data_IF_074238069382
#
_entry.id   IF_074238069382
#
_cell.length_a   1.000
_cell.length_b   1.000
_cell.length_c   1.000
_cell.angle_alpha   90.00
_cell.angle_beta   90.00
_cell.angle_gamma   90.00
#
_symmetry.space_group_name_H-M   'P 1'
#
loop_
_entity.id
_entity.type
_entity.pdbx_description
1 polymer ?
#
# COMPACT_ATOMS: atom_id res chain seq x y z
N UNK A 1 3.40 -7.58 2.83
CA UNK A 1 4.12 -7.93 1.30
C UNK A 1 4.55 -9.39 1.88
N UNK A 2 4.73 -10.49 0.42
CA UNK A 2 4.74 -11.72 0.67
C UNK A 2 6.19 -11.74 1.23
N UNK A 3 7.09 -12.22 1.02
CA UNK A 3 9.00 -12.36 1.77
C UNK A 3 8.82 -13.14 0.49
N UNK A 4 10.27 -12.66 -0.16
CA UNK A 4 11.07 -13.23 -1.43
C UNK A 4 12.17 -14.40 -0.58
N UNK A 5 12.47 -14.33 0.70
CA UNK A 5 13.32 -15.09 1.40
C UNK A 5 13.54 -16.69 0.37
N UNK A 6 11.77 -17.28 0.45
CA UNK A 6 12.22 -18.89 -0.07
C UNK A 6 12.06 -19.32 -1.59
N UNK A 7 11.51 -18.41 -2.20
CA UNK A 7 11.88 -17.82 -3.49
C UNK A 7 13.43 -17.50 -4.12
N UNK A 8 14.41 -17.04 -3.30
CA UNK A 8 15.94 -16.63 -3.31
C UNK A 8 16.33 -18.35 -3.06
N UNK A 9 16.45 -18.83 -1.51
CA UNK A 9 16.23 -20.02 -1.00
C UNK A 9 16.78 -20.96 -2.74
N UNK A 10 15.50 -21.05 -2.82
CA UNK A 10 15.18 -22.19 -3.55
C UNK A 10 16.01 -21.89 -5.41
N UNK A 11 16.34 -20.59 -5.34
CA UNK A 11 16.65 -20.47 -6.95
C UNK A 11 18.60 -21.10 -6.68
N UNK A 12 19.06 -20.26 -5.29
CA UNK A 12 20.33 -20.57 -5.14
C UNK A 12 20.46 -20.85 -3.84
N UNK A 13 21.59 -22.58 -4.43
CA UNK A 13 21.60 -23.29 -3.29
C UNK A 13 22.34 -23.46 -2.59
N UNK A 14 23.21 -21.68 -2.12
CA UNK A 14 23.83 -21.15 -1.40
C UNK A 14 23.38 -20.23 -0.06
N UNK A 15 22.07 -20.46 -0.37
CA UNK A 15 21.37 -18.73 0.06
C UNK A 15 20.79 -19.40 1.67
N UNK A 16 20.61 -18.38 2.53
CA UNK A 16 20.41 -19.28 3.56
C UNK A 16 18.98 -18.24 3.63
N UNK A 17 18.07 -18.62 4.96
CA UNK A 17 16.85 -17.67 4.78
C UNK A 17 17.11 -17.27 6.83
N UNK A 18 17.81 -16.24 7.30
CA UNK A 18 18.24 -15.60 8.43
C UNK A 18 17.01 -14.60 9.13
N UNK A 19 16.14 -15.31 9.60
CA UNK A 19 14.87 -14.75 10.83
C UNK A 19 15.41 -14.08 12.14
N UNK A 20 14.57 -13.12 12.37
CA UNK A 20 14.93 -12.87 14.02
C UNK A 20 13.76 -14.08 14.97
N UNK A 21 14.77 -14.93 16.22
CA UNK A 21 13.78 -15.42 16.80
C UNK A 21 13.43 -14.31 18.33
N UNK A 22 13.71 -12.94 18.31
CA UNK A 22 13.55 -12.71 19.08
C UNK A 22 11.77 -12.36 19.25
N UNK A 23 11.01 -11.75 20.13
CA UNK A 23 9.69 -11.25 20.58
C UNK A 23 8.87 -12.62 20.53
N UNK A 24 9.37 -14.12 20.28
CA UNK A 24 8.74 -14.82 20.42
C UNK A 24 8.32 -15.41 18.92
N UNK A 25 9.05 -14.58 17.80
CA UNK A 25 8.56 -15.50 16.55
C UNK A 25 8.59 -16.62 16.14
N UNK A 26 7.43 -16.81 15.64
CA UNK A 26 7.79 -18.48 15.45
C UNK A 26 7.47 -18.44 13.87
N UNK A 27 7.93 -19.28 13.09
CA UNK A 27 8.61 -19.93 11.41
C UNK A 27 8.14 -21.21 11.51
N UNK A 28 7.24 -21.87 10.42
CA UNK A 28 7.08 -23.01 9.93
C UNK A 28 7.97 -23.86 8.95
N UNK A 29 8.72 -22.74 8.53
CA UNK A 29 9.62 -23.33 7.56
C UNK A 29 11.26 -23.52 8.17
N UNK A 30 11.87 -23.99 7.11
CA UNK A 30 13.20 -24.46 7.66
C UNK A 30 13.78 -22.98 7.58
N UNK A 31 14.72 -22.02 8.87
CA UNK A 31 15.44 -21.03 9.04
C UNK A 31 16.26 -21.25 10.01
N UNK A 32 17.45 -19.90 9.50
CA UNK A 32 18.51 -19.95 10.57
C UNK A 32 17.92 -18.79 11.12
N UNK A 33 17.94 -18.91 13.14
CA UNK A 33 17.71 -18.20 13.59
C UNK A 33 18.71 -17.38 14.48
N UNK A 34 18.26 -15.92 14.32
CA UNK A 34 19.16 -14.97 14.87
C UNK A 34 18.46 -13.91 15.43
N UNK A 35 19.47 -13.37 16.56
CA UNK A 35 18.92 -12.36 17.88
C UNK A 35 19.43 -11.79 17.90
N UNK A 36 19.51 -10.63 18.77
CA UNK A 36 20.96 -9.26 18.93
C UNK A 36 22.27 -10.02 19.04
N UNK A 37 22.72 -8.82 18.75
CA UNK A 37 24.39 -8.95 18.58
C UNK A 37 24.65 -10.46 17.36
N UNK A 38 24.42 -11.07 16.76
CA UNK A 38 24.68 -11.96 15.94
C UNK A 38 25.02 -10.97 15.10
N UNK A 39 26.11 -11.53 13.93
CA UNK A 39 26.93 -10.91 13.38
C UNK A 39 26.92 -11.76 12.10
N UNK A 40 27.29 -11.34 10.72
CA UNK A 40 27.24 -11.76 9.36
C UNK A 40 28.23 -10.95 8.55
N UNK A 41 29.37 -11.65 7.99
CA UNK A 41 30.04 -10.98 7.18
C UNK A 41 29.88 -11.67 5.49
N UNK A 42 29.79 -10.27 4.77
CA UNK A 42 29.93 -10.37 3.90
C UNK A 42 30.70 -9.81 2.79
N UNK A 43 31.96 -10.27 2.10
CA UNK A 43 33.26 -9.60 1.83
C UNK A 43 33.47 -8.69 2.90
N UNK A 44 33.75 -7.36 2.54
CA UNK A 44 34.50 -6.59 3.45
C UNK A 44 33.50 -5.92 4.32
N UNK A 45 32.13 -6.03 4.06
CA UNK A 45 31.01 -5.52 5.33
C UNK A 45 30.88 -6.89 6.04
N UNK A 46 30.92 -5.93 7.35
CA UNK A 46 29.91 -6.58 8.71
C UNK A 46 28.68 -6.46 9.08
N UNK A 47 28.00 -7.36 9.01
CA UNK A 47 26.48 -6.83 9.59
C UNK A 47 25.90 -7.20 10.81
N UNK A 48 25.62 -6.88 11.71
CA UNK A 48 25.21 -6.52 12.78
C UNK A 48 23.74 -6.93 13.25
N UNK A 49 23.16 -7.81 14.07
CA UNK A 49 21.72 -7.86 14.32
C UNK A 49 21.50 -6.82 15.62
N UNK A 50 20.53 -5.95 15.61
CA UNK A 50 19.76 -5.24 16.71
C UNK A 50 18.52 -5.24 16.73
N UNK A 51 18.17 -6.02 18.12
CA UNK A 51 16.64 -6.30 18.50
C UNK A 51 16.13 -4.43 18.54
N UNK A 52 15.32 -4.39 17.94
CA UNK A 52 14.84 -3.29 18.03
C UNK A 52 13.31 -3.15 17.87
N UNK A 53 12.23 -3.82 18.47
CA UNK A 53 11.04 -4.09 19.11
C UNK A 53 10.07 -2.80 18.82
N UNK A 54 8.75 -2.78 18.14
CA UNK A 54 7.72 -1.81 17.98
C UNK A 54 7.04 -2.24 16.85
N UNK A 55 7.48 -1.76 15.93
CA UNK A 55 6.82 -2.16 14.47
C UNK A 55 6.53 -3.60 15.03
N UNK A 56 7.21 -4.60 15.39
CA UNK A 56 6.92 -6.45 15.52
C UNK A 56 7.63 -6.16 16.88
N UNK A 57 7.20 -7.12 17.47
CA UNK A 57 7.97 -7.51 18.47
C UNK A 57 9.29 -8.31 18.47
N UNK A 58 9.23 -9.16 17.28
CA UNK A 58 10.77 -9.73 16.94
C UNK A 58 11.82 -8.68 15.79
N UNK A 59 10.85 -7.81 15.93
CA UNK A 59 11.87 -6.36 15.08
C UNK A 59 13.12 -6.29 15.08
N UNK A 60 13.93 -6.98 14.37
CA UNK A 60 15.44 -6.33 14.46
C UNK A 60 15.85 -5.82 12.97
N UNK A 61 16.72 -4.33 13.51
CA UNK A 61 17.84 -3.30 12.79
C UNK A 61 19.33 -4.43 11.86
N UNK A 62 19.86 -3.46 11.20
CA UNK A 62 21.27 -3.98 11.04
C UNK A 62 22.19 -3.31 11.00
N UNK A 63 23.42 -3.22 12.11
CA UNK A 63 24.39 -2.39 11.66
C UNK A 63 25.28 -2.65 10.71
N UNK A 64 25.77 -1.72 9.94
CA UNK A 64 26.57 -1.96 8.84
C UNK A 64 27.82 -1.25 9.13
N UNK A 65 29.26 -2.03 9.08
CA UNK A 65 30.40 -1.95 9.22
C UNK A 65 31.05 -2.59 8.40
N UNK A 66 32.38 -1.44 7.86
CA UNK A 66 33.82 -2.38 7.59
C UNK A 66 34.20 -3.48 8.41
N UNK A 67 34.95 -4.64 7.81
CA UNK A 67 35.62 -5.44 8.44
C UNK A 67 37.00 -5.18 9.42
N UNK A 68 37.75 -4.23 8.66
CA UNK A 68 38.51 -3.12 9.26
C UNK A 68 38.05 -2.71 10.41
N UNK A 69 36.99 -1.54 10.45
CA UNK A 69 36.72 -1.30 11.06
C UNK A 69 34.98 -1.37 12.49
N UNK A 70 34.50 -2.41 12.83
CA UNK A 70 33.64 -3.39 13.10
C UNK A 70 32.98 -2.15 14.25
N UNK A 71 33.68 -1.79 15.04
CA UNK A 71 33.35 -0.65 15.78
C UNK A 71 32.74 0.61 15.26
N UNK A 72 33.10 1.30 14.13
CA UNK A 72 33.17 2.21 13.91
C UNK A 72 31.49 1.86 12.72
N UNK A 73 30.60 1.53 12.86
CA UNK A 73 30.16 1.43 11.88
C UNK A 73 29.22 2.95 10.85
N UNK A 74 29.18 2.67 9.54
CA UNK A 74 28.64 3.97 8.56
C UNK A 74 27.23 4.01 8.35
N UNK A 75 26.00 2.70 8.42
CA UNK A 75 25.02 2.42 8.11
C UNK A 75 24.11 1.67 8.99
N UNK A 76 22.67 1.98 8.47
CA UNK A 76 21.56 1.02 9.19
C UNK A 76 21.05 0.79 8.65
N UNK A 77 20.46 -0.39 8.22
CA UNK A 77 19.15 -1.07 7.35
C UNK A 77 18.18 -1.10 8.73
N UNK A 78 17.08 -0.03 8.79
CA UNK A 78 16.82 0.14 9.83
C UNK A 78 14.89 -0.73 9.86
N UNK A 79 14.99 -1.20 8.73
CA UNK A 79 13.42 -2.08 8.16
C UNK A 79 12.52 -1.22 8.79
N UNK A 80 11.30 -1.43 9.23
CA UNK A 80 9.97 -0.75 9.61
C UNK A 80 9.99 -0.04 11.29
N UNK A 81 11.45 0.08 11.89
CA UNK A 81 11.79 0.64 12.57
C UNK A 81 11.47 2.07 12.89
N UNK A 82 12.42 2.65 12.29
CA UNK A 82 12.98 4.16 11.70
C UNK A 82 13.08 4.41 10.96
N UNK A 83 12.02 5.37 10.35
CA UNK A 83 12.02 6.19 8.91
C UNK A 83 12.70 7.02 8.35
N UNK A 84 12.67 7.49 7.23
CA UNK A 84 12.67 9.07 7.26
C UNK A 84 11.78 10.46 7.22
N UNK A 85 11.90 11.05 8.59
CA UNK A 85 11.05 11.92 8.82
C UNK A 85 9.64 11.09 9.84
N UNK A 86 9.57 9.78 9.78
CA UNK A 86 8.65 9.05 10.64
C UNK A 86 9.08 7.82 11.21
N UNK A 87 8.67 6.91 11.65
CA UNK A 87 8.69 5.78 12.71
C UNK A 87 7.89 4.38 12.03
N UNK A 88 7.72 3.00 12.61
CA UNK A 88 6.94 2.25 12.77
C UNK A 88 5.73 2.76 12.89
N UNK A 89 4.61 1.68 12.90
CA UNK A 89 3.31 2.39 13.29
C UNK A 89 3.55 0.78 14.81
N UNK A 90 2.83 1.08 15.42
CA UNK A 90 3.01 0.07 17.16
C UNK A 90 1.24 -1.20 16.77
N UNK A 91 0.51 -0.49 16.26
CA UNK A 91 -0.43 -1.13 16.40
C UNK A 91 -1.12 -2.32 15.47
N UNK A 92 -0.81 -2.80 14.29
CA UNK A 92 -0.64 -3.67 13.63
C UNK A 92 -0.89 -5.29 13.77
N UNK A 93 -0.76 -5.38 15.42
CA UNK A 93 -0.85 -6.35 16.39
C UNK A 93 -2.09 -6.46 16.90
N UNK A 94 -3.34 -5.31 16.83
CA UNK A 94 -4.37 -4.92 17.36
C UNK A 94 -4.03 -4.55 18.67
N UNK A 95 -5.06 -4.34 18.94
CA UNK A 95 -5.50 -3.34 20.60
C UNK A 95 -4.43 -3.91 21.62
N UNK A 96 -4.60 -4.72 21.97
CA UNK A 96 -4.15 -5.70 23.01
C UNK A 96 -2.43 -5.57 23.07
N UNK A 97 -1.72 -5.89 21.84
CA UNK A 97 -0.06 -4.87 21.85
C UNK A 97 0.19 -4.12 21.87
N UNK A 98 -0.81 -3.13 21.47
CA UNK A 98 -0.31 -1.56 20.68
C UNK A 98 0.41 -0.63 22.07
N UNK A 99 -0.44 -1.04 23.10
CA UNK A 99 0.67 -0.07 24.21
C UNK A 99 1.62 -0.50 24.70
N UNK A 100 1.85 -2.08 24.70
CA UNK A 100 3.34 -2.55 24.58
C UNK A 100 4.45 -2.35 23.39
N UNK A 101 3.78 -2.20 22.36
CA UNK A 101 4.64 -2.35 21.31
C UNK A 101 4.94 -0.86 21.17
N UNK A 102 4.16 0.21 21.42
CA UNK A 102 4.44 1.60 21.34
C UNK A 102 5.70 1.91 22.59
N UNK A 103 5.34 1.10 23.85
CA UNK A 103 6.45 1.10 24.69
C UNK A 103 7.39 0.75 24.34
N UNK A 104 7.57 -0.49 23.82
CA UNK A 104 8.84 -0.77 23.07
C UNK A 104 9.78 0.25 22.13
N UNK A 105 8.65 0.70 21.11
CA UNK A 105 8.92 1.69 19.98
C UNK A 105 10.07 2.98 20.45
N UNK A 106 9.48 3.42 21.63
CA UNK A 106 9.62 4.61 22.49
C UNK A 106 11.41 4.25 23.52
N UNK A 107 11.50 3.08 23.25
CA UNK A 107 12.80 3.00 24.17
C UNK A 107 13.38 2.74 23.09
N UNK A 108 13.41 1.97 21.72
CA UNK A 108 13.65 1.42 20.50
C UNK A 108 14.10 3.10 20.11
N UNK A 109 13.39 3.51 20.07
CA UNK A 109 13.65 4.94 19.16
C UNK A 109 14.36 5.97 20.43
N UNK A 110 14.64 6.48 21.13
CA UNK A 110 15.57 6.55 22.71
C UNK A 110 16.90 6.67 23.05
N UNK A 111 16.52 5.00 23.26
CA UNK A 111 17.57 4.33 24.52
C UNK A 111 18.60 4.13 22.70
N UNK A 112 18.11 3.46 21.82
CA UNK A 112 19.06 2.87 20.75
C UNK A 112 19.17 4.22 20.04
N UNK A 113 18.70 4.12 19.00
CA UNK A 113 18.64 5.05 17.42
C UNK A 113 19.28 6.17 18.24
N UNK A 114 18.81 7.32 19.48
CA UNK A 114 18.93 8.58 19.74
C UNK A 114 20.67 8.49 20.31
N UNK A 115 21.13 7.17 20.82
CA UNK A 115 22.23 7.34 21.20
C UNK A 115 23.48 6.81 20.38
N UNK A 116 22.81 6.80 18.88
CA UNK A 116 24.10 6.45 18.16
C UNK A 116 24.58 7.71 17.52
N UNK A 117 25.93 7.52 16.45
CA UNK A 117 26.99 8.69 16.09
C UNK A 117 26.11 9.15 14.90
N UNK A 118 26.15 10.80 14.71
CA UNK A 118 25.22 11.50 13.71
C UNK A 118 25.55 11.35 12.60
N UNK A 119 26.51 10.53 11.60
CA UNK A 119 26.87 10.34 10.12
C UNK A 119 26.06 9.38 10.11
N UNK A 120 25.98 8.09 11.15
CA UNK A 120 25.18 7.17 10.49
C UNK A 120 24.14 7.35 9.61
N UNK A 121 24.20 6.46 8.45
CA UNK A 121 23.56 6.55 7.62
C UNK A 121 22.10 5.35 7.82
N UNK A 122 20.76 5.66 7.46
CA UNK A 122 19.53 5.20 7.70
C UNK A 122 19.10 4.63 6.53
N UNK A 123 18.92 3.70 6.27
CA UNK A 123 18.11 2.72 5.76
C UNK A 123 16.57 2.08 6.11
N UNK A 124 15.98 2.75 5.89
CA UNK A 124 14.40 1.84 5.63
C UNK A 124 13.87 0.81 4.93
N UNK A 125 12.66 -0.04 5.14
CA UNK A 125 12.58 -0.63 4.19
C UNK A 125 11.34 -0.59 2.97
N UNK A 126 10.32 1.09 3.92
CA UNK A 126 9.25 1.89 3.56
C UNK A 126 9.90 3.01 3.27
N UNK A 127 9.28 3.88 1.95
CA UNK A 127 9.41 5.11 1.88
C UNK A 127 7.82 5.68 2.02
N UNK A 128 7.60 6.87 1.21
CA UNK A 128 6.32 7.71 1.16
C UNK A 128 5.01 6.74 0.29
N UNK A 129 4.01 6.90 0.85
CA UNK A 129 2.90 6.44 0.20
C UNK A 129 2.56 5.03 1.25
N UNK A 130 3.94 4.13 1.89
CA UNK A 130 3.33 2.92 2.63
C UNK A 130 2.41 3.06 3.84
N UNK A 131 1.46 2.31 3.73
CA UNK A 131 0.39 2.16 4.89
C UNK A 131 1.35 1.55 6.53
N UNK A 132 2.94 1.42 6.97
CA UNK A 132 3.92 0.97 7.56
C UNK A 132 3.94 1.94 8.46
N UNK A 133 3.98 3.63 8.25
CA UNK A 133 3.91 4.70 8.82
C UNK A 133 3.60 5.70 8.65
N UNK A 134 3.23 6.98 9.43
CA UNK A 134 2.51 8.04 9.10
C UNK A 134 3.65 9.28 8.29
N UNK A 135 3.02 9.52 7.01
CA UNK A 135 3.53 10.66 6.42
C UNK A 135 5.25 10.33 6.30
N UNK A 136 5.73 8.98 5.37
CA UNK A 136 7.23 8.80 5.91
C UNK A 136 7.67 9.77 4.65
N UNK A 137 8.62 10.58 4.78
CA UNK A 137 9.47 11.03 3.85
C UNK A 137 10.06 10.29 2.35
N UNK A 138 10.04 11.28 1.16
CA UNK A 138 9.83 10.75 0.06
C UNK A 138 11.41 10.52 -0.27
N UNK A 139 12.20 10.94 0.40
CA UNK A 139 13.81 10.61 0.26
C UNK A 139 13.89 9.16 0.90
N UNK A 140 14.90 8.59 0.23
CA UNK A 140 15.16 7.03 0.32
C UNK A 140 16.26 6.30 1.47
N UNK A 141 16.76 7.86 1.95
CA UNK A 141 17.94 7.06 2.94
C UNK A 141 17.61 8.90 3.53
N UNK A 142 18.81 9.06 4.91
CA UNK A 142 18.34 9.88 5.98
C UNK A 142 19.82 9.97 6.62
N UNK A 143 20.20 10.76 8.02
CA UNK A 143 21.41 9.96 8.87
C UNK A 143 20.21 10.50 10.35
N UNK A 144 20.98 9.71 11.25
CA UNK A 144 21.06 9.60 12.60
C UNK A 144 20.87 11.13 12.98
N UNK A 145 22.01 11.94 12.58
CA UNK A 145 21.82 13.16 12.98
C UNK A 145 20.38 14.23 12.61
N UNK A 146 20.80 13.91 11.32
CA UNK A 146 19.31 14.30 10.81
C UNK A 146 17.86 14.02 11.22
N UNK A 147 17.69 13.36 11.45
CA UNK A 147 16.51 12.47 11.82
C UNK A 147 16.24 12.30 13.34
N UNK A 148 16.78 12.72 14.53
CA UNK A 148 17.40 13.46 15.74
C UNK A 148 16.75 14.57 15.76
N UNK A 149 16.91 15.56 14.95
CA UNK A 149 16.70 16.66 15.00
C UNK A 149 15.44 17.53 14.33
N UNK A 150 14.99 16.36 13.46
CA UNK A 150 14.11 16.76 12.69
C UNK A 150 12.89 15.89 12.72
N UNK A 151 12.59 14.64 13.05
CA UNK A 151 11.98 13.88 13.33
C UNK A 151 10.86 13.89 14.37
N UNK A 152 9.69 14.45 13.79
CA UNK A 152 8.69 14.47 15.31
C UNK A 152 8.42 12.79 15.91
N UNK A 153 8.76 11.57 15.49
CA UNK A 153 8.78 10.67 16.42
C UNK A 153 9.83 10.65 17.55
N UNK A 154 11.07 10.95 17.24
CA UNK A 154 11.94 11.59 18.19
C UNK A 154 12.53 12.39 19.31
N UNK A 155 11.28 13.33 19.04
CA UNK A 155 11.18 14.48 19.71
C UNK A 155 10.32 14.23 21.22
N UNK A 156 9.50 13.52 21.47
CA UNK A 156 8.65 12.81 22.62
C UNK A 156 9.58 12.54 23.86
N UNK A 157 9.19 12.71 24.48
CA UNK A 157 10.37 12.73 25.96
C UNK A 157 9.55 11.98 26.50
N UNK A 158 8.21 11.57 26.50
CA UNK A 158 7.12 10.57 27.34
C UNK A 158 6.59 9.49 26.69
N UNK A 159 6.90 8.47 27.19
CA UNK A 159 6.34 7.28 26.30
C UNK A 159 4.32 7.40 25.87
N UNK A 160 3.81 8.16 26.77
CA UNK A 160 2.06 8.47 26.61
C UNK A 160 2.55 9.22 25.25
N UNK A 161 2.96 10.66 25.29
CA UNK A 161 3.20 11.81 24.51
C UNK A 161 3.15 11.43 22.96
N UNK A 162 4.16 10.32 23.17
CA UNK A 162 4.64 9.73 22.02
C UNK A 162 3.31 8.47 21.07
N UNK A 163 3.17 7.64 21.95
CA UNK A 163 1.81 6.68 21.90
C UNK A 163 0.65 7.13 21.11
N UNK A 164 0.68 8.59 21.88
CA UNK A 164 -1.01 9.38 21.69
C UNK A 164 -0.91 9.83 19.66
N UNK A 165 0.56 10.34 20.06
CA UNK A 165 0.83 11.02 18.36
C UNK A 165 1.35 9.87 17.28
N UNK A 166 1.91 8.70 18.00
CA UNK A 166 1.60 7.64 16.67
C UNK A 166 0.48 6.84 16.55
N UNK A 167 -0.75 7.20 17.39
CA UNK A 167 -1.72 6.29 17.38
C UNK A 167 -3.00 7.45 16.76
N UNK A 168 -2.55 8.35 16.75
CA UNK A 168 -3.42 9.50 15.88
C UNK A 168 -3.01 10.06 14.59
N UNK A 169 -1.73 9.77 14.32
CA UNK A 169 -1.20 9.78 12.82
C UNK A 169 -0.88 8.98 12.21
N UNK A 170 -1.41 7.22 12.75
CA UNK A 170 -1.18 5.62 11.70
C UNK A 170 -1.95 5.94 10.58
N UNK A 171 -1.96 5.56 9.33
CA UNK A 171 -2.80 5.31 8.74
C UNK A 171 -3.64 4.21 8.83
N UNK A 172 -5.08 4.34 8.57
CA UNK A 172 -5.59 3.24 7.66
C UNK A 172 -4.77 1.38 7.92
N UNK A 173 -5.39 1.24 9.01
CA UNK A 173 -4.66 -0.39 9.13
C UNK A 173 -5.44 -1.34 7.86
N UNK A 174 -3.95 -2.13 6.98
CA UNK A 174 -4.81 -2.69 5.52
C UNK A 174 -5.59 -4.14 6.10
N UNK A 175 -6.49 -4.27 5.64
CA UNK A 175 -7.26 -5.50 5.71
C UNK A 175 -6.27 -6.99 5.09
N UNK A 176 -5.61 -7.10 4.39
CA UNK A 176 -5.12 -8.18 3.74
C UNK A 176 -3.58 -8.36 5.13
N UNK A 177 -2.94 -7.42 5.90
CA UNK A 177 -1.98 -7.61 6.27
C UNK A 177 -1.99 -9.00 7.51
N UNK A 178 -3.36 -9.22 8.48
CA UNK A 178 -3.11 -10.17 9.14
C UNK A 178 -2.92 -11.59 8.13
N UNK A 179 -3.44 -11.65 6.88
CA UNK A 179 -3.23 -12.71 5.79
C UNK A 179 -1.62 -12.61 5.49
N UNK A 180 -0.77 -12.04 5.58
CA UNK A 180 0.49 -11.39 5.06
C UNK A 180 1.36 -11.96 6.02
N UNK A 181 1.05 -11.64 7.39
CA UNK A 181 2.06 -12.06 8.95
C UNK A 181 1.74 -13.36 8.48
N UNK A 182 0.81 -14.46 8.03
CA UNK A 182 0.29 -15.53 8.10
C UNK A 182 1.21 -16.70 6.97
N UNK A 183 1.49 -15.62 5.90
CA UNK A 183 1.60 -16.53 4.58
C UNK A 183 3.57 -16.01 4.97
N UNK A 184 3.83 -14.70 5.60
CA UNK A 184 5.50 -14.81 5.78
C UNK A 184 5.26 -15.67 6.61
N UNK A 185 4.85 -16.09 7.59
CA UNK A 185 5.42 -17.01 9.22
C UNK A 185 4.95 -18.92 8.57
N UNK A 186 4.30 -19.26 7.81
CA UNK A 186 3.85 -20.21 7.55
C UNK A 186 5.01 -20.37 6.09
N UNK A 187 5.56 -19.53 5.47
CA UNK A 187 6.61 -19.88 4.49
C UNK A 187 5.86 -19.65 3.14
N UNK A 188 6.16 -18.63 2.42
CA UNK A 188 5.25 -18.75 1.42
C UNK A 188 5.27 -19.54 0.13
N UNK A 189 4.62 -19.77 -0.42
CA UNK A 189 5.00 -20.77 -1.75
C UNK A 189 5.96 -20.34 -2.13
N UNK A 190 6.92 -21.66 -3.48
CA UNK A 190 7.90 -21.47 -3.89
C UNK A 190 7.57 -21.07 -5.23
N UNK A 191 7.41 -20.12 -5.81
CA UNK A 191 6.89 -19.78 -7.74
C UNK A 191 7.46 -20.56 -8.60
N UNK A 192 8.82 -20.71 -8.39
CA UNK A 192 10.05 -20.31 -9.26
C UNK A 192 9.90 -19.96 -10.76
N UNK A 193 8.78 -19.43 -11.35
CA UNK A 193 8.21 -18.56 -12.07
C UNK A 193 7.32 -17.81 -12.11
N UNK A 194 6.67 -16.52 -12.57
CA UNK A 194 5.79 -16.18 -12.47
C UNK A 194 4.59 -16.51 -13.07
N UNK A 195 3.07 -16.79 -12.45
CA UNK A 195 2.20 -17.53 -12.57
C UNK A 195 1.90 -17.10 -13.58
N UNK A 196 0.95 -18.06 -14.70
CA UNK A 196 0.57 -18.17 -15.92
C UNK A 196 -1.14 -17.29 -15.66
N UNK A 197 -0.79 -16.24 -16.58
CA UNK A 197 -2.04 -15.81 -17.33
C UNK A 197 -2.57 -16.16 -18.48
N UNK A 198 -3.79 -17.30 -19.12
CA UNK A 198 -3.67 -17.23 -20.40
C UNK A 198 -4.54 -16.18 -20.97
N UNK A 199 -3.97 -16.02 -22.67
CA UNK A 199 -4.84 -14.91 -23.27
C UNK A 199 -5.81 -15.28 -23.41
N UNK A 200 -6.80 -14.63 -23.42
CA UNK A 200 -8.23 -15.10 -24.18
C UNK A 200 -8.82 -13.91 -25.02
N UNK A 201 -9.32 -14.65 -26.20
CA UNK A 201 -10.01 -13.81 -27.26
C UNK A 201 -11.10 -13.31 -26.86
N UNK A 202 -11.55 -12.29 -27.44
CA UNK A 202 -12.68 -11.59 -27.02
C UNK A 202 -14.10 -12.55 -26.66
N UNK A 203 -14.54 -13.34 -27.30
CA UNK A 203 -15.64 -14.33 -27.63
C UNK A 203 -15.63 -14.93 -25.99
N UNK A 204 -14.25 -15.66 -25.77
CA UNK A 204 -13.51 -16.94 -24.69
C UNK A 204 -13.56 -15.52 -23.28
N UNK A 205 -12.67 -14.27 -23.27
CA UNK A 205 -13.09 -13.20 -22.29
C UNK A 205 -14.54 -13.16 -22.00
N UNK A 206 -15.59 -12.63 -22.41
CA UNK A 206 -16.97 -12.65 -22.81
C UNK A 206 -17.84 -13.99 -22.08
N UNK A 207 -17.51 -14.93 -22.15
CA UNK A 207 -18.09 -15.94 -21.49
C UNK A 207 -17.43 -16.26 -19.86
N UNK A 208 -15.86 -15.57 -20.21
CA UNK A 208 -15.24 -15.93 -18.58
C UNK A 208 -15.97 -14.74 -17.58
N UNK A 209 -15.80 -13.63 -18.07
CA UNK A 209 -16.85 -12.54 -17.30
C UNK A 209 -18.27 -13.01 -16.84
N UNK A 210 -18.91 -13.73 -17.64
CA UNK A 210 -20.41 -13.86 -17.55
C UNK A 210 -20.60 -15.33 -16.48
N UNK A 211 -19.68 -16.06 -16.55
CA UNK A 211 -19.64 -16.81 -15.19
C UNK A 211 -19.14 -16.37 -13.70
N UNK A 212 -18.84 -15.07 -13.78
CA UNK A 212 -18.81 -14.66 -12.64
C UNK A 212 -17.88 -15.28 -11.55
N UNK A 213 -16.93 -16.58 -12.01
CA UNK A 213 -16.41 -17.38 -11.41
C UNK A 213 -14.79 -16.54 -11.33
N UNK A 214 -14.22 -15.27 -11.85
CA UNK A 214 -13.44 -14.33 -11.82
C UNK A 214 -13.49 -13.08 -11.33
N UNK A 215 -12.38 -12.86 -10.48
CA UNK A 215 -12.67 -11.10 -10.58
C UNK A 215 -12.15 -10.35 -11.50
N UNK A 216 -13.21 -9.49 -12.24
CA UNK A 216 -12.40 -8.35 -13.47
C UNK A 216 -11.77 -7.30 -13.32
N UNK A 217 -10.75 -7.25 -13.30
CA UNK A 217 -9.93 -6.10 -12.87
C UNK A 217 -9.38 -5.82 -14.21
N UNK A 218 -9.49 -4.11 -14.30
CA UNK A 218 -9.21 -3.63 -15.58
C UNK A 218 -7.56 -2.50 -14.82
N UNK A 219 -6.91 -2.75 -15.29
CA UNK A 219 -5.12 -2.25 -15.04
C UNK A 219 -5.26 -0.80 -15.85
N UNK A 220 -5.81 -0.34 -16.79
CA UNK A 220 -5.84 0.91 -17.61
C UNK A 220 -5.64 1.81 -16.79
N UNK A 221 -5.58 2.74 -17.01
CA UNK A 221 -5.55 4.26 -17.26
C UNK A 221 -6.96 4.81 -16.47
N UNK A 222 -7.46 5.35 -15.25
CA UNK A 222 -8.41 5.99 -15.35
C UNK A 222 -9.08 6.70 -16.39
N UNK A 223 -8.49 7.24 -17.40
CA UNK A 223 -9.12 8.15 -18.20
C UNK A 223 -9.84 7.08 -19.48
N UNK A 224 -8.73 5.73 -19.80
CA UNK A 224 -8.63 4.98 -20.33
C UNK A 224 -10.17 4.17 -20.29
N UNK A 225 -10.22 3.91 -18.84
CA UNK A 225 -11.26 3.03 -18.16
C UNK A 225 -12.81 4.19 -18.10
N UNK A 226 -12.71 5.01 -17.87
CA UNK A 226 -13.48 5.99 -17.42
C UNK A 226 -14.31 6.18 -19.24
N UNK A 227 -13.59 6.32 -20.26
CA UNK A 227 -13.71 6.23 -21.73
C UNK A 227 -14.71 4.96 -22.11
N UNK A 228 -14.23 4.16 -21.65
CA UNK A 228 -14.97 2.57 -21.92
C UNK A 228 -14.58 1.42 -21.36
N UNK A 229 -15.34 0.70 -20.78
CA UNK A 229 -14.73 -0.25 -19.98
C UNK A 229 -15.94 -1.48 -20.02
N UNK A 230 -15.14 -2.72 -19.60
CA UNK A 230 -16.43 -4.07 -19.33
C UNK A 230 -17.48 -3.28 -18.35
N UNK A 231 -18.20 -3.69 -18.07
CA UNK A 231 -19.29 -3.72 -17.01
C UNK A 231 -19.05 -4.65 -15.60
N UNK A 232 -18.98 -4.13 -14.81
CA UNK A 232 -18.79 -4.80 -13.16
C UNK A 232 -17.16 -4.89 -13.16
N UNK A 233 -15.92 -4.39 -14.45
CA UNK A 233 -14.70 -4.02 -14.01
C UNK A 233 -14.47 -3.41 -12.89
N UNK A 234 -13.25 -4.11 -11.93
CA UNK A 234 -12.61 -2.65 -10.63
C UNK A 234 -11.37 -2.39 -11.79
N UNK A 235 -11.26 -0.98 -11.35
CA UNK A 235 -10.13 -0.08 -11.78
C UNK A 235 -9.49 0.05 -10.74
N UNK A 236 -8.26 -1.20 -11.04
CA UNK A 236 -6.80 -0.95 -10.31
C UNK A 236 -6.00 -0.70 -11.33
N UNK A 237 -5.17 0.83 -11.73
CA UNK A 237 -4.34 1.03 -12.42
C UNK A 237 -3.11 0.75 -12.09
N UNK A 238 -2.12 -0.05 -13.33
CA UNK A 238 -0.98 -0.64 -13.83
C UNK A 238 -0.03 0.25 -13.34
N UNK A 239 -0.02 0.46 -11.84
CA UNK A 239 1.16 1.23 -11.41
C UNK A 239 1.61 0.57 -9.92
N UNK A 240 3.02 0.89 -9.59
CA UNK A 240 3.32 0.36 -8.61
C UNK A 240 2.40 -0.11 -6.98
N UNK A 241 1.58 0.58 -6.83
CA UNK A 241 0.49 0.98 -5.97
C UNK A 241 -0.61 -0.32 -6.08
N UNK A 242 -0.82 -0.55 -7.04
CA UNK A 242 -1.68 -1.93 -7.67
C UNK A 242 -1.58 -3.17 -6.75
N UNK A 243 -0.12 -3.00 -6.04
CA UNK A 243 0.10 -4.07 -4.97
C UNK A 243 -0.63 -4.31 -3.69
N UNK A 244 -0.65 -2.68 -3.34
CA UNK A 244 -1.39 -2.37 -2.17
C UNK A 244 -2.68 -2.50 -2.58
N UNK A 245 -2.98 -1.67 -3.50
CA UNK A 245 -4.71 -1.76 -3.20
C UNK A 245 -5.25 -2.64 -3.71
N UNK A 246 -4.81 -3.53 -4.65
CA UNK A 246 -5.13 -5.62 -4.72
C UNK A 246 -5.30 -6.15 -3.33
N UNK A 247 -4.73 -5.98 -2.78
CA UNK A 247 -4.72 -6.41 -1.39
C UNK A 247 -5.58 -5.69 -0.61
N UNK A 248 -6.08 -4.86 -0.52
CA UNK A 248 -7.68 -4.23 -0.06
C UNK A 248 -8.48 -4.20 -0.56
N UNK A 249 -8.88 -4.42 -1.86
CA UNK A 249 -9.88 -4.73 -2.26
C UNK A 249 -9.95 -6.11 -3.31
N UNK A 250 -8.98 -6.90 -3.12
CA UNK A 250 -9.52 -8.33 -3.80
C UNK A 250 -9.58 -9.37 -3.03
N UNK A 251 -10.20 -10.33 -3.64
CA UNK A 251 -10.91 -11.68 -2.38
C UNK A 251 -9.35 -12.59 -2.96
N UNK A 252 -8.58 -13.22 -2.13
CA UNK A 252 -7.26 -13.79 -2.27
C UNK A 252 -7.67 -14.89 -3.09
N UNK A 253 -8.42 -15.92 -2.94
CA UNK A 253 -9.23 -16.89 -3.04
C UNK A 253 -10.10 -17.42 -4.38
N UNK A 254 -10.55 -16.04 -5.03
CA UNK A 254 -10.93 -15.87 -6.27
C UNK A 254 -9.91 -15.25 -7.10
N UNK A 255 -9.99 -16.20 -8.40
CA UNK A 255 -8.86 -16.00 -9.53
C UNK A 255 -8.72 -14.29 -10.11
N UNK A 256 -7.87 -14.35 -11.18
CA UNK A 256 -8.06 -12.53 -11.62
C UNK A 256 -8.13 -12.74 -13.21
N UNK A 257 -9.15 -12.00 -13.54
CA UNK A 257 -9.13 -11.87 -15.13
C UNK A 257 -9.09 -10.32 -15.44
N UNK A 258 -8.10 -10.46 -16.46
CA UNK A 258 -7.58 -9.20 -16.57
C UNK A 258 -7.83 -8.25 -17.90
N UNK A 259 -7.91 -6.98 -17.77
CA UNK A 259 -7.74 -6.25 -19.02
C UNK A 259 -7.00 -5.14 -18.86
N UNK A 260 -5.84 -5.65 -20.00
CA UNK A 260 -4.17 -4.55 -19.82
C UNK A 260 -4.55 -3.25 -20.78
N UNK A 261 -3.76 -2.27 -20.94
CA UNK A 261 -3.08 -1.22 -21.80
C UNK A 261 -2.76 -2.02 -22.74
N UNK A 262 -1.55 -2.55 -22.66
CA UNK A 262 -0.71 -3.68 -24.00
C UNK A 262 -0.51 -4.86 -23.31
N UNK A 263 -0.41 -5.75 -24.53
CA UNK A 263 -0.13 -7.39 -23.70
C UNK A 263 1.23 -7.61 -22.93
N UNK A 264 2.12 -6.16 -23.83
CA UNK A 264 3.38 -6.64 -23.08
C UNK A 264 3.73 -6.39 -21.79
N UNK A 265 2.35 -5.92 -21.17
CA UNK A 265 2.55 -5.28 -19.76
C UNK A 265 2.41 -6.41 -18.78
N UNK A 266 1.86 -7.94 -19.47
CA UNK A 266 1.69 -8.19 -18.76
C UNK A 266 2.38 -8.56 -17.46
N UNK A 267 3.78 -9.10 -17.87
CA UNK A 267 4.34 -9.36 -17.04
C UNK A 267 4.94 -8.80 -16.17
N UNK A 268 4.92 -7.53 -15.74
CA UNK A 268 4.93 -6.57 -15.10
C UNK A 268 3.90 -6.14 -14.09
N UNK A 269 2.23 -6.36 -14.77
CA UNK A 269 1.39 -6.60 -13.98
C UNK A 269 0.95 -7.40 -13.27
N UNK A 270 1.92 -8.82 -13.29
CA UNK A 270 1.68 -10.30 -12.31
C UNK A 270 2.48 -10.05 -11.36
N UNK A 271 3.81 -9.49 -11.45
CA UNK A 271 4.44 -9.61 -10.74
C UNK A 271 4.16 -8.27 -9.59
N UNK A 272 3.20 -7.39 -10.25
CA UNK A 272 2.66 -6.32 -8.34
C UNK A 272 1.80 -7.01 -7.88
N UNK A 273 0.96 -8.39 -8.78
CA UNK A 273 -0.17 -9.16 -7.76
C UNK A 273 0.56 -10.24 -7.09
N UNK A 274 1.83 -10.10 -7.47
CA UNK A 274 1.99 -11.94 -6.46
C UNK A 274 2.88 -10.95 -5.32
N UNK A 275 3.24 -9.55 -5.42
CA UNK A 275 3.61 -8.96 -4.38
C UNK A 275 3.00 -9.16 -2.90
N UNK A 276 1.36 -9.34 -3.37
CA UNK A 276 0.40 -9.35 -1.82
C UNK A 276 -0.13 -10.90 -2.35
N UNK A 277 0.22 -11.79 -2.83
CA UNK A 277 0.09 -12.83 -3.15
C UNK A 277 -1.33 -13.37 -3.38
N UNK A 278 -1.35 -12.75 -4.54
CA UNK A 278 -2.23 -13.02 -5.54
C UNK A 278 -1.36 -14.04 -7.03
N UNK A 279 -1.52 -15.14 -7.06
CA UNK A 279 -0.86 -16.13 -7.72
C UNK A 279 -2.03 -17.06 -8.80
N UNK A 280 -3.34 -16.62 -8.83
CA UNK A 280 -4.39 -17.27 -9.47
C UNK A 280 -5.29 -16.12 -10.59
N UNK A 281 -4.86 -16.63 -11.54
CA UNK A 281 -5.89 -15.67 -13.02
C UNK A 281 -6.00 -17.21 -14.17
N UNK A 282 -7.26 -16.38 -13.97
CA UNK A 282 -8.30 -16.73 -14.95
C UNK A 282 -8.16 -16.80 -16.52
N UNK A 283 -6.75 -15.46 -16.82
CA UNK A 283 -6.32 -14.95 -18.31
C UNK A 283 -6.59 -13.57 -18.23
N UNK A 284 -5.86 -13.16 -19.36
CA UNK A 284 -6.52 -11.61 -19.85
C UNK A 284 -7.13 -11.45 -21.43
N UNK A 285 -7.41 -10.64 -21.50
CA UNK A 285 -8.21 -9.79 -22.79
C UNK A 285 -7.53 -9.68 -24.08
N UNK A 286 -6.90 -10.58 -24.84
CA UNK A 286 -5.44 -10.44 -25.71
C UNK A 286 -6.28 -8.86 -26.95
N UNK A 287 -5.25 -8.07 -27.13
CA UNK A 287 -5.10 -7.05 -27.15
C UNK A 287 -6.26 -5.88 -26.29
N UNK A 288 -6.79 -6.24 -25.43
CA UNK A 288 -7.24 -5.27 -24.39
C UNK A 288 -8.54 -4.85 -24.98
N UNK A 289 -9.35 -3.65 -24.77
CA UNK A 289 -10.60 -3.16 -25.41
C UNK A 289 -10.44 -2.50 -26.76
N UNK A 290 -9.36 -2.56 -27.53
CA UNK A 290 -9.55 -2.35 -29.06
C UNK A 290 -10.13 -3.96 -29.19
N UNK A 291 -9.84 -5.21 -28.99
CA UNK A 291 -10.34 -6.09 -29.46
C UNK A 291 -11.61 -6.90 -28.87
N UNK A 292 -12.07 -6.40 -27.82
CA UNK A 292 -13.84 -5.96 -27.13
C UNK A 292 -14.25 -4.96 -27.76
N UNK A 293 -14.14 -3.66 -28.29
CA UNK A 293 -14.54 -3.24 -29.23
C UNK A 293 -14.72 -3.32 -30.64
N UNK A 294 -14.30 -4.33 -31.19
CA UNK A 294 -13.84 -4.65 -32.54
C UNK A 294 -14.69 -5.84 -32.93
N UNK A 295 -14.89 -6.48 -31.59
CA UNK A 295 -16.06 -7.93 -31.21
C UNK A 295 -17.41 -7.20 -30.90
N UNK A 296 -17.50 -6.04 -31.15
CA UNK A 296 -19.20 -5.35 -30.78
C UNK A 296 -19.71 -5.62 -29.86
N UNK A 297 -18.93 -5.52 -28.67
CA UNK A 297 -19.40 -6.13 -27.48
C UNK A 297 -19.38 -4.85 -26.57
N UNK A 298 -20.56 -4.89 -25.43
CA UNK A 298 -21.21 -3.68 -24.79
C UNK A 298 -19.57 -3.00 -23.93
N UNK A 299 -20.05 -1.61 -23.94
CA UNK A 299 -19.04 -0.60 -22.99
C UNK A 299 -20.04 -0.21 -21.80
N UNK A 300 -19.35 -0.03 -20.78
CA UNK A 300 -19.96 1.40 -19.85
C UNK A 300 -19.02 1.98 -19.60
N UNK A 301 -19.51 3.38 -19.22
CA UNK A 301 -18.88 4.44 -18.95
C UNK A 301 -18.72 5.35 -17.83
N UNK A 302 -17.31 5.75 -17.16
CA UNK A 302 -17.34 6.78 -16.17
C UNK A 302 -17.17 8.26 -16.99
N UNK A 303 -17.84 9.05 -16.33
CA UNK A 303 -17.98 10.45 -16.52
C UNK A 303 -16.50 11.07 -15.75
N UNK A 304 -15.85 11.79 -17.01
CA UNK A 304 -14.52 12.69 -15.67
C UNK A 304 -15.16 14.01 -15.72
N UNK A 305 -14.54 14.82 -14.60
CA UNK A 305 -15.21 16.02 -14.46
C UNK A 305 -14.33 16.65 -13.82
N UNK A 306 -13.33 17.96 -14.81
CA UNK A 306 -12.41 19.04 -14.32
C UNK A 306 -12.43 18.99 -12.90
N UNK A 307 -11.78 19.90 -11.79
CA UNK A 307 -11.88 20.56 -10.53
C UNK A 307 -12.54 21.85 -10.93
N UNK A 308 -12.38 22.48 -11.87
CA UNK A 308 -13.50 23.89 -12.21
C UNK A 308 -14.65 23.77 -12.38
N UNK A 309 -15.37 22.50 -13.10
CA UNK A 309 -16.52 22.17 -13.20
C UNK A 309 -16.91 21.28 -11.97
N UNK A 310 -16.54 20.99 -11.32
CA UNK A 310 -16.85 20.36 -10.01
C UNK A 310 -16.91 21.49 -8.95
N UNK A 311 -16.05 22.70 -8.88
CA UNK A 311 -16.16 23.77 -8.35
C UNK A 311 -17.56 24.44 -8.42
N UNK A 312 -18.25 24.75 -9.84
CA UNK A 312 -18.91 25.02 -10.54
C UNK A 312 -19.98 24.83 -10.01
N UNK A 313 -20.64 23.05 -10.18
CA UNK A 313 -21.31 22.03 -9.69
C UNK A 313 -22.05 21.47 -8.66
N UNK A 314 -21.07 21.58 -7.43
CA UNK A 314 -20.49 21.11 -6.75
C UNK A 314 -22.10 21.19 -5.36
N UNK A 315 -22.80 21.95 -5.39
CA UNK A 315 -23.94 22.60 -4.91
C UNK A 315 -25.23 21.63 -5.10
N UNK A 316 -25.16 21.18 -6.61
CA UNK A 316 -26.03 20.10 -7.52
C UNK A 316 -25.71 18.74 -7.10
N UNK A 317 -24.26 18.30 -6.98
CA UNK A 317 -23.79 16.83 -7.40
C UNK A 317 -23.41 16.38 -5.55
N UNK A 318 -23.53 15.04 -5.06
CA UNK A 318 -23.23 14.23 -4.20
C UNK A 318 -21.67 13.85 -4.26
N UNK A 319 -20.98 15.02 -4.08
CA UNK A 319 -19.76 15.21 -3.44
C UNK A 319 -19.10 14.00 -2.86
N UNK A 320 -18.17 13.05 -2.86
CA UNK A 320 -17.52 11.93 -2.10
C UNK A 320 -15.82 12.11 -2.23
N UNK A 321 -15.57 12.04 -1.02
CA UNK A 321 -14.14 12.53 -0.62
C UNK A 321 -13.67 10.77 -0.55
N UNK A 322 -12.72 10.13 -0.85
CA UNK A 322 -12.64 8.88 -0.79
C UNK A 322 -10.84 8.46 -0.29
N UNK A 323 -10.22 9.88 0.25
CA UNK A 323 -8.74 9.73 0.94
C UNK A 323 -9.11 9.15 2.22
N UNK A 324 -7.80 8.62 2.52
CA UNK A 324 -8.30 8.40 4.21
C UNK A 324 -8.03 9.72 5.07
N UNK A 325 -8.66 9.33 6.70
CA UNK A 325 -9.21 10.33 7.80
C UNK A 325 -8.05 11.16 8.02
N UNK A 326 -7.21 11.18 7.92
CA UNK A 326 -5.85 11.98 7.49
C UNK A 326 -5.40 13.09 6.70
N UNK A 327 -6.22 12.39 5.74
CA UNK A 327 -6.07 13.26 4.42
C UNK A 327 -7.23 14.35 4.35
N UNK A 328 -8.76 13.42 5.00
CA UNK A 328 -9.63 14.62 4.87
C UNK A 328 -9.61 15.57 6.26
N UNK A 329 -8.78 15.27 7.56
CA UNK A 329 -8.81 16.26 7.95
C UNK A 329 -7.87 17.81 8.00
N UNK A 330 -7.11 17.59 6.89
CA UNK A 330 -5.93 18.19 6.49
C UNK A 330 -6.98 19.08 5.56
N UNK A 331 -8.30 19.02 5.38
CA UNK A 331 -9.58 19.92 4.53
C UNK A 331 -9.70 18.78 3.15
N UNK A 332 -10.70 19.51 2.69
CA UNK A 332 -11.17 19.04 1.73
C UNK A 332 -12.46 19.64 0.61
N UNK A 333 -13.28 19.18 -0.32
CA UNK A 333 -13.86 20.56 -0.68
C UNK A 333 -15.23 20.21 -0.37
N UNK A 334 -15.51 21.80 -0.47
CA UNK A 334 -16.99 21.82 0.45
C UNK A 334 -17.94 21.44 0.37
N UNK A 335 -18.84 20.88 1.46
CA UNK A 335 -19.77 19.65 1.28
C UNK A 335 -19.85 18.61 0.43
N UNK A 336 -18.54 17.98 0.35
CA UNK A 336 -18.10 16.56 0.03
C UNK A 336 -18.73 15.52 1.66
N UNK A 337 -18.82 14.68 1.00
CA UNK A 337 -19.12 13.33 2.46
C UNK A 337 -18.05 12.67 1.75
N UNK A 338 -17.62 12.37 3.53
CA UNK A 338 -15.98 11.52 3.75
C UNK A 338 -16.63 9.78 3.51
N UNK A 339 -16.22 9.14 2.79
CA UNK A 339 -16.00 8.00 2.87
C UNK A 339 -15.17 6.96 2.15
N UNK A 340 -14.12 6.83 3.06
CA UNK A 340 -12.94 5.89 2.42
C UNK A 340 -13.10 4.79 1.77
N UNK A 341 -11.89 4.70 0.79
CA UNK A 341 -12.41 3.83 -0.24
C UNK A 341 -12.57 2.15 -0.08
N UNK A 342 -12.12 2.02 1.24
CA UNK A 342 -12.30 0.84 1.69
C UNK A 342 -13.24 0.48 2.50
N UNK A 343 -13.88 1.67 3.08
CA UNK A 343 -15.31 1.40 3.73
C UNK A 343 -16.60 1.43 2.57
N UNK A 344 -16.07 1.69 1.48
CA UNK A 344 -17.18 2.23 0.33
C UNK A 344 -18.23 0.89 0.46
N UNK A 345 -17.54 -0.05 0.12
CA UNK A 345 -18.90 -1.08 0.35
C UNK A 345 -19.58 -1.25 1.53
N UNK A 346 -19.20 -1.20 2.90
CA UNK A 346 -19.84 -1.31 3.92
C UNK A 346 -21.15 0.24 4.40
N UNK A 347 -20.45 1.55 3.29
CA UNK A 347 -20.96 2.83 4.13
C UNK A 347 -21.81 3.14 2.59
N UNK A 348 -21.58 2.72 1.49
CA UNK A 348 -22.49 2.68 0.25
C UNK A 348 -23.70 3.02 0.48
N UNK A 349 -24.53 2.85 1.27
CA UNK A 349 -26.10 3.03 1.72
C UNK A 349 -26.32 4.29 1.89
N UNK A 350 -25.48 4.94 2.75
CA UNK A 350 -25.33 6.41 3.08
C UNK A 350 -25.26 7.19 2.32
N UNK A 351 -25.38 7.22 1.01
CA UNK A 351 -25.40 7.92 -0.50
C UNK A 351 -26.51 7.57 -1.11
N UNK A 352 -26.94 8.64 -1.82
CA UNK A 352 -28.39 8.63 -2.24
C UNK A 352 -27.58 8.20 -4.11
N UNK A 353 -28.38 7.04 -4.39
CA UNK A 353 -28.19 6.69 -5.72
C UNK A 353 -29.22 7.27 -6.60
N UNK A 354 -29.88 8.08 -6.61
CA UNK A 354 -30.66 9.05 -7.81
C UNK A 354 -29.94 9.95 -8.28
N UNK A 355 -28.64 10.75 -6.93
CA UNK A 355 -27.91 11.84 -7.07
C UNK A 355 -27.06 11.72 -7.88
N UNK A 356 -26.49 12.47 -9.08
CA UNK A 356 -25.19 12.24 -9.55
C UNK A 356 -23.99 12.78 -8.87
N UNK A 357 -23.20 11.55 -8.65
CA UNK A 357 -22.11 11.61 -7.98
C UNK A 357 -20.86 11.57 -8.64
N UNK A 358 -20.28 12.27 -7.60
CA UNK A 358 -18.81 12.74 -7.90
C UNK A 358 -17.56 12.11 -7.23
N UNK A 359 -17.18 11.41 -7.27
CA UNK A 359 -16.14 10.93 -6.11
C UNK A 359 -14.04 11.56 -6.67
N UNK A 360 -13.65 11.71 -5.57
CA UNK A 360 -12.42 12.60 -5.79
C UNK A 360 -11.76 12.03 -4.86
N UNK A 361 -10.14 11.70 -4.78
CA UNK A 361 -9.47 11.12 -3.52
C UNK A 361 -8.21 12.50 -3.87
N UNK A 362 -7.21 12.02 -3.36
CA UNK A 362 -5.93 12.60 -3.77
C UNK A 362 -5.33 13.03 -5.15
N UNK A 363 -5.35 12.11 -6.01
CA UNK A 363 -5.05 12.36 -7.30
C UNK A 363 -5.47 11.64 -8.51
N UNK A 364 -6.78 10.78 -8.00
CA UNK A 364 -7.50 9.91 -9.15
C UNK A 364 -7.02 9.20 -9.06
N UNK A 365 -6.60 8.20 -8.44
CA UNK A 365 -6.26 7.02 -8.53
C UNK A 365 -7.45 6.00 -7.66
N UNK A 366 -7.52 6.34 -6.02
CA UNK A 366 -8.54 5.49 -5.48
C UNK A 366 -9.98 5.86 -6.21
N UNK A 367 -10.51 7.16 -6.96
CA UNK A 367 -11.44 7.35 -7.05
C UNK A 367 -12.27 7.09 -8.39
N UNK A 368 -10.83 6.43 -9.27
CA UNK A 368 -11.27 5.43 -10.00
C UNK A 368 -11.92 4.13 -9.64
N UNK A 369 -11.23 3.98 -8.46
CA UNK A 369 -11.61 2.62 -7.58
C UNK A 369 -12.89 2.76 -7.01
N UNK A 370 -13.41 3.90 -6.84
CA UNK A 370 -14.73 4.23 -6.05
C UNK A 370 -15.68 3.89 -7.04
N UNK A 371 -15.26 4.89 -7.89
CA UNK A 371 -16.25 4.89 -9.41
C UNK A 371 -16.52 3.33 -9.81
N UNK A 372 -16.16 2.37 -10.23
CA UNK A 372 -16.01 1.16 -10.34
C UNK A 372 -16.22 0.38 -9.12
N UNK A 373 -16.83 0.54 -7.96
CA UNK A 373 -17.53 0.11 -7.06
C UNK A 373 -18.71 0.49 -7.26
N UNK A 374 -19.20 1.93 -7.86
CA UNK A 374 -20.65 2.61 -7.56
C UNK A 374 -21.01 2.06 -8.35
N UNK A 375 -20.69 2.05 -9.52
CA UNK A 375 -21.47 2.09 -10.86
C UNK A 375 -22.38 1.07 -11.02
N UNK A 376 -21.27 -0.87 -10.31
CA UNK A 376 -22.26 -1.40 -10.54
C UNK A 376 -23.53 -1.87 -9.46
N UNK A 377 -22.94 -0.99 -8.51
CA UNK A 377 -23.76 -0.59 -7.42
C UNK A 377 -24.93 -0.16 -7.21
N UNK A 378 -25.16 0.54 -8.54
CA UNK A 378 -27.11 1.10 -8.85
C UNK A 378 -26.63 2.84 -8.90
N UNK A 379 -25.52 2.94 -8.95
CA UNK A 379 -25.49 4.75 -8.68
C UNK A 379 -25.80 5.40 -10.50
N UNK A 380 -26.53 6.24 -11.02
CA UNK A 380 -26.95 6.17 -12.46
C UNK A 380 -25.90 7.00 -12.91
N UNK A 381 -25.47 8.40 -12.08
CA UNK A 381 -24.63 9.19 -12.60
C UNK A 381 -23.58 9.47 -12.28
N UNK A 382 -22.41 8.78 -12.37
CA UNK A 382 -20.66 8.78 -11.67
C UNK A 382 -19.82 9.89 -12.44
N UNK A 383 -19.37 10.32 -11.86
CA UNK A 383 -18.27 11.42 -12.18
C UNK A 383 -17.03 10.87 -11.45
N UNK A 384 -15.43 10.82 -11.99
CA UNK A 384 -14.34 10.60 -11.56
C UNK A 384 -13.61 12.47 -11.34
N UNK A 385 -12.80 12.05 -10.72
CA UNK A 385 -12.35 13.71 -10.80
C UNK A 385 -10.71 13.42 -11.52
N UNK A 386 -10.41 13.83 -12.25
CA UNK A 386 -8.78 13.41 -12.42
C UNK A 386 -7.81 14.53 -11.75
N UNK A 387 -6.63 14.14 -11.06
CA UNK A 387 -5.85 15.22 -10.44
C UNK A 387 -6.47 15.07 -8.94
N UNK A 388 -7.87 15.26 -9.05
CA UNK A 388 -8.75 14.81 -7.41
C UNK A 388 -8.25 16.66 -6.46
N UNK A 389 -7.75 16.07 -5.14
CA UNK A 389 -7.26 16.84 -4.28
C UNK A 389 -6.13 17.25 -5.00
N UNK A 390 -5.09 16.60 -5.25
CA UNK A 390 -4.18 18.04 -5.29
C UNK A 390 -4.17 18.74 -6.74
N UNK A 391 -4.88 18.69 -8.01
CA UNK A 391 -5.44 19.50 -8.72
C UNK A 391 -6.17 20.70 -8.52
N UNK A 392 -7.31 20.24 -7.59
CA UNK A 392 -8.13 21.10 -6.70
C UNK A 392 -7.81 22.06 -5.84
N UNK A 393 -5.99 21.83 -5.24
CA UNK A 393 -5.57 22.87 -4.18
C UNK A 393 -4.19 23.44 -5.09
N UNK A 394 -3.92 22.90 -6.42
CA UNK A 394 -3.05 23.80 -7.11
C UNK A 394 -3.85 24.54 -8.14
N UNK A 395 -5.28 24.43 -8.10
CA UNK A 395 -6.31 25.36 -9.01
C UNK A 395 -6.63 26.60 -7.96
N UNK A 396 -6.38 26.24 -6.62
CA UNK A 396 -6.19 27.62 -5.45
C UNK A 396 -8.28 27.62 -5.18
N UNK A 397 -8.78 26.63 -5.22
CA UNK A 397 -10.43 26.19 -5.79
C UNK A 397 -10.67 26.18 -3.38
N UNK A 398 -11.62 26.94 -3.48
CA UNK A 398 -12.09 27.12 -1.62
C UNK A 398 -12.13 25.42 -1.15
N UNK A 399 -11.95 25.59 -0.29
CA UNK A 399 -10.97 24.03 1.04
C UNK A 399 -12.19 24.69 1.94
N UNK A 400 -12.90 23.65 2.90
CA UNK A 400 -13.53 23.55 3.69
C UNK A 400 -12.64 22.66 4.95
N UNK A 401 -12.09 22.90 6.29
CA UNK A 401 -12.05 22.23 7.26
C UNK A 401 -10.46 22.19 7.39
N UNK A 402 -9.35 23.11 6.58
CA UNK A 402 -8.43 23.42 7.07
C UNK A 402 -8.42 24.85 7.57
N UNK A 403 -7.81 24.42 9.07
CA UNK A 403 -7.42 25.41 10.13
C UNK A 403 -8.86 26.11 10.51
N UNK A 404 -10.09 25.07 10.41
CA UNK A 404 -10.60 26.24 11.99
C UNK A 404 -11.78 27.12 11.36
N UNK A 405 -12.22 26.43 10.03
CA UNK A 405 -13.31 27.60 9.04
C UNK A 405 -13.99 26.93 8.53
#
# INVERSE_FOLDING_TARGET
>A
LVSGSRELCARLESAKIFVSHEGGAEYKFEVEKIKDADGFTFGEVLITARHTPGHTPEHVAYLLADTELPDEPWGILTGDSLFVSSAGRPDLLGEKHTKQLAEQQFHTLRDFYLKMPDHIMIYPNHGAGSPCGADIGARLTSTIGYERRHNKFLQFDEVKKFTDYALATAPPVPTYYPRMKKVNANGPEVLGSLPRAPGLPPKAFKATVEKKAAQLVDVRTMLAFGGGHIAGALNIGGSPILSVWAGWMLDPEKPILLVLEDDDDLEKILRLFVRTGYTKFAGYLIDGMKSWDAAGFPIERIGQMSVHELNERKSSLQVVDVRGPGEWKKGHVPGARHIFVPELHKRMAELDRSKSTVVYCGSGYRSSIAASILKPAGFKEIWNVPGSWEAWKKAKLPIEGADGQ
#
